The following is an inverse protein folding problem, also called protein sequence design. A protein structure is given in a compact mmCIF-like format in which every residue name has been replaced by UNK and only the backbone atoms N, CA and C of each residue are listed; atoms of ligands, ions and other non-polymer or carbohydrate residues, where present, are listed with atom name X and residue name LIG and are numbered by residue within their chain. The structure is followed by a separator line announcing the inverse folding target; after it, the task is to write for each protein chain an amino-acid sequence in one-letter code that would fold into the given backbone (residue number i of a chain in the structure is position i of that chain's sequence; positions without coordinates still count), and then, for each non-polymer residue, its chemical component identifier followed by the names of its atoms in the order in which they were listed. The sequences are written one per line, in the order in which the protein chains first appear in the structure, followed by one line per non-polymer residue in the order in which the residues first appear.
data_IF_544545176690
#
_entry.id   IF_544545176690
#
_cell.length_a   1.000
_cell.length_b   1.000
_cell.length_c   1.000
_cell.angle_alpha   90.00
_cell.angle_beta   90.00
_cell.angle_gamma   90.00
#
_symmetry.space_group_name_H-M   'P 1'
#
loop_
_entity.id
_entity.type
_entity.pdbx_description
1 polymer ?
#
# COMPACT_ATOMS: atom_id res chain seq x y z
N UNK A 1 2.53 3.77 -12.36
CA UNK A 1 2.43 3.54 -10.74
C UNK A 1 3.94 2.31 -10.63
N UNK A 2 4.68 2.34 -9.52
CA UNK A 2 5.71 1.86 -9.65
C UNK A 2 5.09 0.50 -8.35
N UNK A 3 5.31 -0.63 -8.41
CA UNK A 3 4.61 -1.64 -7.86
C UNK A 3 6.32 -1.80 -6.82
N UNK A 4 6.12 -1.92 -5.47
CA UNK A 4 6.74 -2.36 -4.41
C UNK A 4 6.26 -3.37 -3.67
N UNK A 5 7.83 -3.82 -3.09
CA UNK A 5 7.41 -4.83 -2.40
C UNK A 5 7.61 -4.62 -0.52
N UNK A 6 7.14 -5.00 0.48
CA UNK A 6 7.39 -5.08 2.32
C UNK A 6 7.48 -6.38 2.59
N UNK A 7 8.62 -6.47 2.48
CA UNK A 7 9.03 -8.28 3.56
C UNK A 7 8.61 -8.34 4.79
N UNK A 8 7.61 -9.28 5.20
CA UNK A 8 7.67 -9.63 6.59
C UNK A 8 7.48 -10.89 7.24
N UNK A 9 7.99 -11.45 8.31
CA UNK A 9 8.03 -12.91 8.63
C UNK A 9 6.90 -13.77 8.42
N UNK A 10 6.26 -13.40 8.16
CA UNK A 10 4.57 -13.57 7.43
C UNK A 10 4.05 -13.69 5.89
N UNK A 11 4.88 -13.03 5.06
CA UNK A 11 4.61 -13.35 3.78
C UNK A 11 5.32 -11.86 3.53
N UNK A 12 4.96 -11.47 1.86
CA UNK A 12 5.51 -9.99 1.33
C UNK A 12 3.93 -9.53 1.49
N UNK A 13 4.43 -7.82 1.54
CA UNK A 13 3.13 -7.20 1.03
C UNK A 13 3.64 -6.68 -0.20
N UNK A 14 2.80 -6.56 -0.94
CA UNK A 14 3.01 -5.88 -2.53
C UNK A 14 2.01 -4.49 -2.08
N UNK A 15 2.82 -2.91 -2.66
CA UNK A 15 2.42 -1.53 -2.65
C UNK A 15 2.47 -0.83 -3.78
N UNK A 16 1.90 0.08 -4.35
CA UNK A 16 1.86 0.78 -5.75
C UNK A 16 1.95 2.35 -5.05
N UNK A 17 2.83 2.70 -5.86
CA UNK A 17 3.36 4.30 -5.79
C UNK A 17 3.48 5.10 -6.59
N UNK A 18 2.76 6.46 -6.65
CA UNK A 18 2.77 6.80 -7.98
C UNK A 18 3.42 8.41 -6.74
N UNK A 19 4.29 8.43 -7.76
CA UNK A 19 5.06 10.24 -6.87
C UNK A 19 4.56 11.01 -8.04
N UNK A 20 4.19 12.40 -7.21
CA UNK A 20 3.70 13.63 -7.78
C UNK A 20 4.51 14.76 -7.38
N UNK A 21 3.69 15.85 -7.96
CA UNK A 21 4.32 16.97 -7.96
C UNK A 21 5.16 18.11 -6.79
N UNK A 22 4.25 17.50 -5.58
CA UNK A 22 4.56 17.92 -4.04
C UNK A 22 5.25 16.46 -3.54
N UNK A 23 6.08 17.37 -2.63
CA UNK A 23 6.99 16.48 -1.73
C UNK A 23 6.15 15.78 -0.83
N UNK A 24 4.74 16.83 -0.28
CA UNK A 24 3.82 16.33 0.85
C UNK A 24 2.62 16.81 0.37
N UNK A 25 1.43 16.50 0.65
CA UNK A 25 1.10 15.36 1.73
C UNK A 25 0.91 14.33 0.92
N UNK A 26 1.31 13.21 1.19
CA UNK A 26 1.07 12.24 0.12
C UNK A 26 -0.33 11.48 0.87
N UNK A 27 -0.94 10.93 -0.14
CA UNK A 27 -2.29 10.34 -0.11
C UNK A 27 -2.20 8.70 -0.29
N UNK A 28 -2.87 8.03 1.02
CA UNK A 28 -2.52 6.74 1.09
C UNK A 28 -4.39 6.42 1.24
N UNK A 29 -4.61 4.84 0.00
CA UNK A 29 -5.44 4.33 0.24
C UNK A 29 -5.29 2.90 0.42
N UNK A 30 -6.24 2.74 1.43
CA UNK A 30 -6.33 1.04 1.88
C UNK A 30 -7.43 0.76 1.71
N UNK A 31 -7.48 -0.42 0.79
CA UNK A 31 -8.74 -1.14 0.39
C UNK A 31 -9.24 -1.90 1.43
N UNK A 32 -10.90 -2.46 1.31
CA UNK A 32 -11.12 -2.98 2.64
C UNK A 32 -11.21 -4.35 2.34
N UNK A 33 -11.35 -4.65 3.20
CA UNK A 33 -12.01 -6.21 3.08
C UNK A 33 -12.19 -6.82 1.81
N UNK A 34 -11.89 -7.83 1.39
CA UNK A 34 -11.66 -8.32 0.29
C UNK A 34 -11.88 -7.72 -1.35
N UNK A 35 -11.32 -6.08 -1.03
CA UNK A 35 -11.09 -5.40 -2.35
C UNK A 35 -9.24 -5.38 -2.39
N UNK A 36 -8.72 -5.02 -3.65
CA UNK A 36 -7.19 -4.74 -3.51
C UNK A 36 -7.08 -3.33 -3.96
N UNK A 37 -5.55 -3.16 -4.45
CA UNK A 37 -5.29 -2.05 -4.90
C UNK A 37 -5.81 -1.41 -6.38
N UNK A 38 -6.51 -2.28 -6.82
CA UNK A 38 -7.17 -2.27 -8.20
C UNK A 38 -8.77 -1.15 -7.92
N UNK A 39 -9.33 -0.69 -6.51
CA UNK A 39 -10.40 -0.22 -6.13
C UNK A 39 -10.34 0.92 -6.51
N UNK A 40 -8.72 1.52 -6.87
CA UNK A 40 -8.24 3.11 -6.01
C UNK A 40 -8.07 3.52 -7.56
N UNK A 41 -7.52 2.96 -8.49
CA UNK A 41 -6.84 3.23 -10.03
C UNK A 41 -7.47 4.28 -10.12
N UNK A 42 -8.92 4.66 -10.65
CA UNK A 42 -9.27 5.63 -10.78
C UNK A 42 -8.64 7.05 -9.95
N UNK A 43 -9.00 6.91 -8.85
CA UNK A 43 -8.42 7.91 -7.73
C UNK A 43 -6.76 8.32 -8.01
N UNK A 44 -6.05 7.24 -8.15
CA UNK A 44 -4.57 7.36 -8.20
C UNK A 44 -4.19 8.04 -9.03
N UNK A 45 -5.04 7.96 -10.49
CA UNK A 45 -4.87 8.45 -11.23
C UNK A 45 -5.04 9.58 -11.54
N UNK A 46 -6.44 10.22 -11.03
CA UNK A 46 -6.19 12.03 -11.38
C UNK A 46 -6.20 12.91 -10.22
N UNK A 47 -5.50 11.94 -8.78
CA UNK A 47 -4.89 12.47 -7.63
C UNK A 47 -3.25 12.37 -8.10
N UNK A 48 -3.09 11.84 -8.69
CA UNK A 48 -1.06 11.28 -8.94
C UNK A 48 -0.62 12.34 -9.17
N UNK A 49 -0.72 13.37 -10.28
CA UNK A 49 -0.40 14.36 -10.70
C UNK A 49 0.53 15.39 -10.05
N UNK A 50 -0.46 16.18 -8.93
CA UNK A 50 -0.38 16.92 -7.89
C UNK A 50 0.26 16.11 -6.55
N UNK A 51 0.10 14.77 -6.46
CA UNK A 51 -0.28 14.31 -5.18
C UNK A 51 0.84 13.01 -5.51
N UNK A 52 1.43 12.46 -4.15
CA UNK A 52 1.91 11.47 -4.23
C UNK A 52 1.23 10.63 -3.39
N UNK A 53 0.78 9.25 -3.82
CA UNK A 53 0.32 8.59 -4.07
C UNK A 53 0.27 6.73 -3.71
N UNK A 54 0.03 6.43 -2.74
CA UNK A 54 0.00 4.75 -2.34
C UNK A 54 -0.94 4.26 -1.78
N UNK A 55 -0.86 3.29 -2.45
CA UNK A 55 -1.84 2.15 -1.99
C UNK A 55 -1.02 0.97 -2.05
N UNK A 56 -2.10 -0.16 -1.27
CA UNK A 56 -1.60 -1.22 -0.65
C UNK A 56 -2.64 -2.67 -1.36
N UNK A 57 -1.77 -3.88 -1.45
CA UNK A 57 -2.87 -5.19 -1.16
C UNK A 57 -2.56 -5.20 0.22
N UNK A 58 -3.01 -5.61 0.82
CA UNK A 58 -3.36 -5.46 2.64
C UNK A 58 -2.56 -7.33 2.43
N UNK A 59 -2.28 -7.34 3.74
CA UNK A 59 -1.71 -8.70 4.22
C UNK A 59 -3.19 -9.60 3.31
N UNK A 60 -2.40 -11.06 2.94
CA UNK A 60 -3.27 -12.24 2.29
C UNK A 60 -4.67 -11.63 1.44
N UNK A 61 -4.66 -10.29 1.03
CA UNK A 61 -4.75 -9.82 -0.25
C UNK A 61 -4.78 -9.51 -1.39
N UNK A 62 -5.36 -9.32 -2.80
CA UNK A 62 -4.24 -9.48 -3.78
C UNK A 62 -3.19 -9.88 -4.19
N UNK A 63 -2.19 -9.03 -4.94
CA UNK A 63 -0.65 -9.72 -4.42
C UNK A 63 0.02 -9.81 -3.80
N UNK A 64 -0.44 -9.42 -2.22
CA UNK A 64 -0.24 -10.06 -0.95
C UNK A 64 -0.49 -10.95 -0.70
N UNK A 65 -0.45 -12.32 -1.27
CA UNK A 65 -0.24 -13.46 -1.02
C UNK A 65 0.60 -14.21 -1.69
N UNK A 66 0.99 -15.93 -1.22
CA UNK A 66 0.30 -16.21 -0.02
C UNK A 66 0.63 -15.56 1.22
N UNK A 67 -0.05 -15.44 2.38
CA UNK A 67 0.37 -14.82 3.34
C UNK A 67 -0.01 -15.05 4.89
N UNK A 68 0.79 -15.76 5.94
CA UNK A 68 0.71 -16.25 6.77
C UNK A 68 -0.82 -15.65 7.83
N UNK A 69 -1.60 -15.59 7.97
CA UNK A 69 -2.72 -15.48 9.08
C UNK A 69 -2.75 -15.17 10.44
N UNK A 70 -1.08 -15.05 10.85
CA UNK A 70 -1.37 -14.77 12.26
C UNK A 70 -0.45 -13.44 12.34
N UNK A 71 -1.45 -12.64 11.85
CA UNK A 71 -0.89 -11.18 12.38
C UNK A 71 -2.33 -10.20 12.60
N UNK A 72 -2.26 -9.41 13.75
CA UNK A 72 -3.12 -8.65 14.02
C UNK A 72 -3.27 -7.23 13.52
N UNK A 73 -4.39 -6.37 13.89
CA UNK A 73 -4.34 -5.36 13.55
C UNK A 73 -3.37 -3.96 13.67
N UNK A 74 -2.78 -4.45 14.88
CA UNK A 74 -1.37 -3.88 15.39
C UNK A 74 -0.41 -3.94 14.45
N UNK A 75 -0.26 -5.46 13.92
CA UNK A 75 0.79 -5.44 13.27
C UNK A 75 0.58 -5.04 12.20
N UNK A 76 -0.50 -5.08 11.03
CA UNK A 76 -0.82 -3.98 10.02
C UNK A 76 -0.52 -3.08 9.68
N UNK A 77 -0.60 -2.21 11.11
CA UNK A 77 -0.39 -0.97 11.32
C UNK A 77 1.56 -0.52 11.46
N UNK A 78 1.84 -1.93 12.44
CA UNK A 78 3.46 -1.85 12.21
C UNK A 78 3.90 -1.76 10.30
N UNK A 79 3.31 -2.50 9.73
CA UNK A 79 3.93 -2.37 8.44
C UNK A 79 3.29 -0.96 7.48
N UNK A 80 2.68 -1.04 8.01
CA UNK A 80 2.19 0.56 6.81
C UNK A 80 3.53 1.03 7.23
N UNK A 81 3.67 1.66 9.03
CA UNK A 81 4.54 2.14 9.06
C UNK A 81 6.04 2.17 8.58
N UNK A 82 6.31 0.62 8.36
CA UNK A 82 7.26 0.27 7.99
C UNK A 82 7.34 0.65 6.53
N UNK A 83 6.30 0.63 5.96
CA UNK A 83 6.11 1.35 4.33
C UNK A 83 6.73 3.08 4.24
N UNK A 84 6.02 3.40 5.01
CA UNK A 84 5.89 4.88 4.96
C UNK A 84 7.61 5.27 5.14
N UNK A 85 8.10 4.89 6.44
CA UNK A 85 9.43 4.65 6.54
C UNK A 85 10.44 4.79 5.55
N UNK A 86 10.19 3.78 4.54
CA UNK A 86 10.79 3.25 3.22
C UNK A 86 10.58 4.15 2.29
N UNK A 87 9.32 4.56 2.24
CA UNK A 87 9.14 6.10 0.81
C UNK A 87 9.82 7.19 1.37
N UNK A 88 9.57 7.18 2.84
CA UNK A 88 10.12 8.76 2.96
C UNK A 88 9.00 9.64 3.88
#
# INVERSE_FOLDING_TARGET
MTEKVFDTTLGTIHYWVQAGERVQPWLIFLPGLTADHRLFDKQMEGLGGPYNCLVWDAPAHGASRPFRLEFSLEDMARYLDGIFQAEG
#
